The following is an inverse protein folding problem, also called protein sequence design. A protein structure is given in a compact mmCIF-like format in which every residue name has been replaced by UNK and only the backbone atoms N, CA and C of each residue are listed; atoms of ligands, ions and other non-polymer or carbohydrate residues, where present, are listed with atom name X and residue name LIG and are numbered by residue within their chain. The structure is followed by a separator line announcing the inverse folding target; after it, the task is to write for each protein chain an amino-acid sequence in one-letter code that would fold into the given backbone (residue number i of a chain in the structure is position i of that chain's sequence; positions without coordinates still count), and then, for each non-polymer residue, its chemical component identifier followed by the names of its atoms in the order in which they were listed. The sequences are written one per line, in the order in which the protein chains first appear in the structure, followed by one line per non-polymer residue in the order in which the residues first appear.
data_IF_290522829706
#
_entry.id   IF_290522829706
#
_cell.length_a   1.000
_cell.length_b   1.000
_cell.length_c   1.000
_cell.angle_alpha   90.00
_cell.angle_beta   90.00
_cell.angle_gamma   90.00
#
_symmetry.space_group_name_H-M   'P 1'
#
loop_
_entity.id
_entity.type
_entity.pdbx_description
1 polymer ?
#
# COMPACT_ATOMS: atom_id res chain seq x y z
N UNK A 1 -58.34 26.35 -36.87
CA UNK A 1 -58.07 24.56 -36.96
C UNK A 1 -56.59 24.94 -37.16
N UNK A 2 -56.16 24.55 -35.86
CA UNK A 2 -54.80 24.38 -35.49
C UNK A 2 -54.59 22.83 -35.27
N UNK A 3 -53.82 21.98 -36.29
CA UNK A 3 -53.40 21.02 -35.56
C UNK A 3 -52.20 20.89 -34.53
N UNK A 4 -52.40 20.03 -33.94
CA UNK A 4 -51.88 19.41 -32.66
C UNK A 4 -50.56 18.49 -33.36
N UNK A 5 -49.28 18.48 -33.33
CA UNK A 5 -48.54 17.69 -33.82
C UNK A 5 -48.01 17.00 -32.54
N UNK A 6 -48.56 16.09 -32.10
CA UNK A 6 -48.16 14.85 -31.31
C UNK A 6 -47.00 14.57 -31.37
N UNK A 7 -45.53 14.69 -31.07
CA UNK A 7 -44.27 14.13 -30.75
C UNK A 7 -44.34 12.77 -29.76
N UNK A 8 -44.48 11.17 -30.39
CA UNK A 8 -44.13 10.85 -29.56
C UNK A 8 -42.82 10.42 -29.31
N UNK A 9 -42.65 11.21 -27.99
CA UNK A 9 -40.94 10.76 -27.29
C UNK A 9 -40.82 9.32 -26.96
N UNK A 10 -40.37 8.67 -28.22
CA UNK A 10 -39.60 7.03 -27.61
C UNK A 10 -38.60 7.32 -26.72
N UNK A 11 -39.22 6.33 -25.75
CA UNK A 11 -38.31 6.31 -24.09
C UNK A 11 -36.92 5.70 -24.93
N UNK A 12 -35.50 5.81 -24.27
CA UNK A 12 -34.41 5.76 -24.82
C UNK A 12 -34.55 3.49 -24.44
N UNK A 13 -34.07 3.01 -25.65
CA UNK A 13 -34.14 1.29 -25.71
C UNK A 13 -33.13 0.87 -24.81
N UNK A 14 -33.77 -0.08 -23.28
CA UNK A 14 -32.95 -0.38 -22.31
C UNK A 14 -31.52 -1.03 -23.02
N UNK A 15 -30.08 -1.31 -22.23
CA UNK A 15 -29.04 -1.25 -23.20
C UNK A 15 -29.01 -2.93 -23.19
N UNK A 16 -28.80 -3.31 -24.24
CA UNK A 16 -28.79 -4.96 -24.56
C UNK A 16 -28.28 -5.94 -22.87
N UNK A 17 -28.59 -7.19 -22.68
CA UNK A 17 -28.50 -7.57 -21.46
C UNK A 17 -26.67 -8.00 -21.91
N UNK A 18 -25.85 -8.47 -20.76
CA UNK A 18 -24.55 -8.10 -21.04
C UNK A 18 -24.34 -10.13 -21.59
N UNK A 19 -23.61 -9.97 -22.51
CA UNK A 19 -22.87 -11.18 -22.97
C UNK A 19 -22.17 -12.03 -21.74
N UNK A 20 -22.87 -13.46 -21.66
CA UNK A 20 -22.01 -14.57 -20.74
C UNK A 20 -21.34 -15.20 -21.12
N UNK A 21 -20.30 -15.42 -19.79
CA UNK A 21 -19.38 -16.42 -20.90
C UNK A 21 -19.07 -17.81 -19.47
N UNK A 22 -19.18 -19.14 -19.60
CA UNK A 22 -19.15 -19.96 -19.14
C UNK A 22 -17.67 -20.74 -19.44
N UNK A 23 -17.32 -20.56 -17.92
CA UNK A 23 -16.11 -21.59 -17.62
C UNK A 23 -16.05 -22.42 -16.37
N UNK A 24 -14.79 -23.10 -16.15
CA UNK A 24 -14.84 -23.65 -14.87
C UNK A 24 -12.76 -23.29 -13.96
N UNK A 25 -13.15 -23.01 -12.72
CA UNK A 25 -12.18 -22.81 -11.81
C UNK A 25 -11.78 -23.72 -10.58
N UNK A 26 -10.83 -24.80 -10.56
CA UNK A 26 -10.92 -25.78 -9.77
C UNK A 26 -11.74 -27.00 -9.96
N UNK A 27 -12.75 -27.10 -11.19
CA UNK A 27 -13.30 -28.07 -11.75
C UNK A 27 -14.97 -27.38 -10.97
N UNK A 28 -15.14 -26.35 -10.65
CA UNK A 28 -16.34 -25.37 -10.24
C UNK A 28 -16.80 -24.96 -11.92
N UNK A 29 -18.24 -24.55 -11.73
CA UNK A 29 -18.49 -24.20 -13.29
C UNK A 29 -18.26 -22.97 -12.58
N UNK A 30 -18.48 -21.57 -13.97
CA UNK A 30 -18.78 -20.41 -13.18
C UNK A 30 -18.76 -19.53 -14.76
N UNK A 31 -20.19 -19.03 -14.18
CA UNK A 31 -20.83 -17.77 -15.51
C UNK A 31 -20.23 -16.76 -14.92
N UNK A 32 -19.72 -15.82 -15.38
CA UNK A 32 -19.54 -14.27 -15.59
C UNK A 32 -20.19 -13.54 -17.13
N UNK A 33 -20.05 -12.32 -16.76
CA UNK A 33 -20.09 -11.26 -17.98
C UNK A 33 -18.38 -11.31 -18.41
N UNK A 34 -18.81 -11.47 -20.01
CA UNK A 34 -17.63 -10.91 -21.02
C UNK A 34 -16.59 -10.00 -20.83
N UNK A 35 -15.23 -10.65 -20.65
CA UNK A 35 -14.54 -8.98 -19.97
C UNK A 35 -14.54 -9.08 -18.24
N UNK A 36 -15.32 -10.05 -17.84
CA UNK A 36 -14.71 -9.77 -15.98
C UNK A 36 -13.24 -10.66 -16.31
N UNK A 37 -12.26 -10.04 -15.31
CA UNK A 37 -10.87 -10.94 -14.78
C UNK A 37 -11.45 -12.11 -14.27
N UNK A 38 -10.28 -13.26 -14.41
CA UNK A 38 -10.34 -14.20 -13.79
C UNK A 38 -10.02 -14.10 -12.40
N UNK A 39 -9.38 -13.28 -11.47
CA UNK A 39 -9.60 -13.06 -10.49
C UNK A 39 -10.83 -12.72 -9.61
N UNK A 40 -11.64 -11.87 -10.68
CA UNK A 40 -12.99 -11.11 -9.74
C UNK A 40 -13.84 -12.67 -9.51
N UNK A 41 -13.79 -13.75 -11.21
CA UNK A 41 -14.38 -14.79 -11.39
C UNK A 41 -14.43 -15.78 -10.34
N UNK A 42 -13.14 -16.38 -9.94
CA UNK A 42 -12.66 -16.83 -9.02
C UNK A 42 -13.61 -16.77 -7.49
N UNK A 43 -13.08 -15.08 -7.27
CA UNK A 43 -13.67 -14.83 -5.73
C UNK A 43 -15.43 -14.68 -5.69
N UNK A 44 -15.97 -14.89 -6.95
CA UNK A 44 -17.55 -15.28 -7.24
C UNK A 44 -18.13 -16.34 -6.48
N UNK A 45 -17.06 -17.48 -6.85
CA UNK A 45 -16.78 -18.72 -6.57
C UNK A 45 -16.29 -19.35 -5.12
N UNK A 46 -15.81 -18.17 -4.38
CA UNK A 46 -15.21 -18.23 -3.24
C UNK A 46 -13.40 -18.60 -2.87
N UNK A 47 -13.27 -19.11 -4.56
CA UNK A 47 -11.74 -19.39 -4.97
C UNK A 47 -11.08 -18.31 -4.68
N UNK A 48 -10.14 -18.28 -3.74
CA UNK A 48 -9.12 -17.57 -3.09
C UNK A 48 -7.67 -17.73 -4.10
N UNK A 49 -7.40 -16.42 -4.41
CA UNK A 49 -6.21 -16.68 -5.48
C UNK A 49 -5.34 -15.70 -5.03
N UNK A 50 -4.24 -15.63 -4.49
CA UNK A 50 -2.95 -14.96 -3.84
C UNK A 50 -2.48 -13.87 -4.49
N UNK A 51 -2.80 -12.49 -4.25
CA UNK A 51 -2.23 -11.11 -4.76
C UNK A 51 -1.61 -9.90 -4.58
N UNK A 52 -0.59 -9.14 -4.82
CA UNK A 52 -0.34 -8.30 -4.11
C UNK A 52 -0.48 -6.63 -5.05
N UNK A 53 -0.58 -6.76 -6.36
CA UNK A 53 -0.61 -5.29 -7.26
C UNK A 53 -1.86 -5.07 -7.58
N UNK A 54 -3.21 -6.52 -7.69
CA UNK A 54 -4.16 -6.45 -7.76
C UNK A 54 -5.14 -5.57 -6.61
N UNK A 55 -5.75 -4.43 -7.25
CA UNK A 55 -7.03 -3.93 -6.45
C UNK A 55 -8.14 -3.65 -7.07
N UNK A 56 -9.77 -4.31 -6.61
CA UNK A 56 -10.65 -4.09 -7.05
C UNK A 56 -10.74 -2.56 -7.97
N UNK A 57 -10.87 -1.65 -7.18
CA UNK A 57 -10.73 -0.19 -7.84
C UNK A 57 -9.84 0.32 -8.54
N UNK A 58 -8.90 -0.33 -9.10
CA UNK A 58 -7.64 -0.05 -9.83
C UNK A 58 -7.74 -1.04 -11.65
N UNK A 59 -7.13 0.00 -12.33
CA UNK A 59 -6.58 -1.01 -12.99
C UNK A 59 -6.01 -2.19 -13.33
N UNK A 60 -5.89 -3.03 -14.05
CA UNK A 60 -4.94 -4.43 -13.56
C UNK A 60 -3.57 -3.81 -13.95
N UNK A 61 -2.78 -4.40 -13.50
CA UNK A 61 -0.83 -4.14 -14.15
C UNK A 61 -0.24 -5.45 -13.82
N UNK A 62 -0.91 -6.86 -13.12
CA UNK A 62 -0.16 -8.17 -13.50
C UNK A 62 1.43 -7.93 -13.02
N UNK A 63 1.91 -6.53 -12.26
CA UNK A 63 3.06 -6.29 -12.16
C UNK A 63 3.72 -7.48 -11.15
N UNK A 64 2.74 -7.59 -10.15
CA UNK A 64 3.57 -9.08 -8.85
C UNK A 64 3.77 -10.15 -9.31
N UNK A 65 2.89 -10.89 -10.20
CA UNK A 65 2.89 -12.27 -10.57
C UNK A 65 2.97 -12.95 -9.09
N UNK A 66 1.80 -12.76 -8.53
CA UNK A 66 2.03 -13.42 -7.69
C UNK A 66 0.56 -14.39 -7.84
N UNK A 67 -0.27 -13.94 -8.69
CA UNK A 67 -1.87 -14.30 -8.91
C UNK A 67 -1.89 -15.55 -10.19
N UNK A 68 -0.60 -15.83 -10.48
CA UNK A 68 -0.33 -16.55 -11.11
C UNK A 68 -1.44 -18.24 -11.61
N UNK A 69 -2.29 -18.44 -12.51
CA UNK A 69 -3.09 -19.71 -12.11
C UNK A 69 -2.19 -20.76 -13.76
N UNK A 70 -3.19 -21.81 -13.81
CA UNK A 70 -2.59 -22.34 -14.45
C UNK A 70 -4.19 -22.08 -15.54
N UNK A 71 -4.03 -21.61 -17.24
CA UNK A 71 -5.16 -21.59 -17.94
C UNK A 71 -5.11 -22.69 -19.39
N UNK A 72 -6.38 -23.15 -19.28
CA UNK A 72 -6.56 -24.19 -20.59
C UNK A 72 -7.61 -23.35 -21.53
N UNK A 73 -7.71 -23.48 -22.66
CA UNK A 73 -8.26 -22.43 -23.43
C UNK A 73 -8.72 -23.79 -24.42
N UNK A 74 -10.04 -23.67 -25.26
CA UNK A 74 -10.32 -23.90 -26.23
C UNK A 74 -9.77 -24.11 -27.58
N UNK A 75 -9.40 -24.75 -28.24
CA UNK A 75 -8.37 -24.35 -29.74
C UNK A 75 -9.58 -24.51 -30.65
N UNK A 76 -9.41 -24.14 -31.92
CA UNK A 76 -9.83 -24.03 -33.19
C UNK A 76 -10.92 -25.19 -33.56
N UNK A 77 -10.43 -26.37 -32.98
CA UNK A 77 -10.91 -27.93 -32.93
C UNK A 77 -12.14 -28.20 -31.84
N UNK A 78 -11.93 -27.57 -31.03
CA UNK A 78 -12.64 -27.28 -29.63
C UNK A 78 -12.43 -28.43 -28.49
N UNK A 79 -11.02 -28.35 -28.86
CA UNK A 79 -10.15 -29.79 -27.81
C UNK A 79 -9.59 -28.05 -26.83
N UNK A 80 -9.72 -28.27 -25.18
CA UNK A 80 -9.04 -27.64 -24.74
C UNK A 80 -8.05 -28.36 -24.13
N UNK A 81 -6.90 -27.22 -24.41
CA UNK A 81 -5.19 -26.95 -24.17
C UNK A 81 -4.81 -26.56 -22.89
N UNK A 82 -3.92 -26.56 -22.16
CA UNK A 82 -3.00 -25.71 -20.94
C UNK A 82 -2.28 -24.69 -22.28
N UNK A 83 -2.28 -23.68 -21.91
CA UNK A 83 -1.19 -22.75 -21.98
C UNK A 83 0.13 -22.94 -21.66
N UNK A 84 1.42 -22.73 -22.12
CA UNK A 84 3.04 -22.98 -22.29
C UNK A 84 3.20 -22.11 -20.72
N UNK A 85 2.37 -21.53 -20.37
CA UNK A 85 2.84 -20.37 -19.38
C UNK A 85 1.61 -20.23 -18.18
N UNK A 86 1.71 -20.48 -17.16
CA UNK A 86 1.03 -19.56 -15.88
C UNK A 86 0.51 -18.23 -16.29
N UNK A 87 -0.80 -17.99 -16.35
CA UNK A 87 -0.79 -16.57 -16.80
C UNK A 87 -1.59 -15.64 -15.49
N UNK A 88 -1.42 -14.22 -15.56
CA UNK A 88 -1.50 -13.38 -13.93
C UNK A 88 -3.28 -13.61 -14.06
N UNK A 89 -4.04 -13.84 -13.13
CA UNK A 89 -5.55 -13.87 -13.48
C UNK A 89 -6.15 -12.70 -12.79
N UNK A 90 -4.97 -11.49 -12.59
CA UNK A 90 -5.92 -10.58 -12.44
C UNK A 90 -5.53 -9.48 -13.44
N UNK A 91 -5.12 -9.52 -14.98
CA UNK A 91 -5.17 -9.14 -15.94
C UNK A 91 -5.66 -10.01 -17.05
N UNK A 92 -6.58 -10.75 -16.97
CA UNK A 92 -6.58 -12.00 -18.25
C UNK A 92 -8.11 -11.93 -17.58
N UNK A 93 -8.77 -11.81 -18.88
CA UNK A 93 -10.10 -11.66 -19.08
C UNK A 93 -11.04 -13.67 -18.99
N UNK A 94 -12.30 -13.35 -18.43
CA UNK A 94 -12.90 -14.41 -19.07
C UNK A 94 -13.18 -15.41 -20.63
N UNK A 95 -13.54 -16.06 -20.77
CA UNK A 95 -13.64 -16.39 -22.30
C UNK A 95 -14.53 -17.86 -22.54
N UNK A 96 -15.41 -17.92 -23.08
CA UNK A 96 -16.13 -19.08 -23.32
C UNK A 96 -15.00 -20.74 -22.93
N UNK A 97 -15.74 -21.36 -22.33
CA UNK A 97 -14.76 -22.67 -21.93
C UNK A 97 -13.91 -23.02 -21.86
N UNK A 98 -13.28 -21.82 -21.11
CA UNK A 98 -11.62 -21.91 -20.00
C UNK A 98 -11.81 -22.78 -18.90
N UNK A 99 -10.69 -23.40 -19.04
CA UNK A 99 -10.51 -24.39 -17.44
C UNK A 99 -9.07 -23.56 -16.83
N UNK A 100 -9.48 -23.20 -15.52
CA UNK A 100 -8.58 -22.26 -14.68
C UNK A 100 -8.36 -23.19 -13.58
N UNK A 101 -7.15 -23.33 -13.56
CA UNK A 101 -6.82 -24.79 -12.20
C UNK A 101 -5.69 -23.42 -11.33
N UNK A 102 -6.06 -23.14 -9.72
CA UNK A 102 -5.22 -22.27 -9.28
C UNK A 102 -4.42 -22.77 -8.23
N UNK A 103 -3.84 -22.40 -7.58
CA UNK A 103 -2.45 -23.26 -6.82
C UNK A 103 -3.23 -24.27 -5.68
N UNK A 104 -4.17 -24.57 -5.60
CA UNK A 104 -5.25 -25.52 -5.12
C UNK A 104 -5.36 -26.76 -5.93
N UNK A 105 -5.28 -26.78 -7.22
CA UNK A 105 -5.70 -27.92 -7.94
C UNK A 105 -3.80 -28.02 -9.12
N UNK A 106 -3.02 -27.22 -9.27
CA UNK A 106 -2.03 -27.09 -10.30
C UNK A 106 -1.27 -27.27 -9.10
N UNK A 107 -0.21 -27.86 -9.26
CA UNK A 107 1.12 -28.17 -9.23
C UNK A 107 2.51 -26.81 -9.46
N UNK A 108 1.89 -26.63 -11.24
CA UNK A 108 2.72 -25.57 -11.73
C UNK A 108 2.03 -24.01 -11.81
N UNK A 109 0.99 -23.92 -11.02
CA UNK A 109 0.63 -22.70 -10.22
C UNK A 109 1.20 -22.59 -9.15
N UNK A 110 0.87 -23.83 -7.97
CA UNK A 110 1.24 -23.30 -6.92
C UNK A 110 3.17 -23.34 -6.83
N UNK A 111 3.65 -24.05 -7.42
CA UNK A 111 5.29 -23.46 -7.81
C UNK A 111 5.45 -22.56 -8.47
N UNK A 112 4.74 -21.84 -9.22
CA UNK A 112 4.68 -20.40 -9.75
C UNK A 112 4.62 -19.17 -8.60
N UNK A 113 3.95 -19.36 -8.25
CA UNK A 113 3.49 -18.24 -6.91
C UNK A 113 4.46 -18.32 -6.09
N UNK A 114 5.01 -20.25 -5.37
CA UNK A 114 5.88 -20.43 -3.98
C UNK A 114 7.30 -19.68 -4.71
N UNK A 115 7.34 -19.65 -6.05
CA UNK A 115 9.24 -18.69 -6.58
C UNK A 115 8.73 -17.70 -6.79
N UNK A 116 7.85 -16.99 -7.12
CA UNK A 116 7.33 -15.46 -7.23
C UNK A 116 8.00 -14.95 -5.58
N UNK A 117 7.03 -15.99 -4.87
CA UNK A 117 7.20 -15.53 -3.02
C UNK A 117 8.51 -14.87 -2.64
N UNK A 118 9.33 -16.24 -2.93
CA UNK A 118 10.93 -16.40 -2.86
C UNK A 118 11.62 -15.10 -3.99
N UNK A 119 10.87 -14.99 -4.67
CA UNK A 119 11.52 -13.45 -5.49
C UNK A 119 11.21 -12.13 -4.50
N UNK A 120 10.12 -11.95 -3.60
CA UNK A 120 10.00 -10.72 -3.19
C UNK A 120 10.26 -10.70 -2.02
N UNK A 121 10.75 -12.03 -0.97
CA UNK A 121 11.40 -12.12 0.10
C UNK A 121 13.00 -11.93 -0.51
N UNK A 122 13.69 -12.27 -1.14
CA UNK A 122 15.16 -12.04 -1.62
C UNK A 122 16.03 -11.17 -1.03
N UNK A 123 15.36 -9.48 -1.71
CA UNK A 123 16.49 -8.97 -0.68
C UNK A 123 14.64 -7.79 0.44
N UNK A 124 13.85 -8.43 1.13
CA UNK A 124 12.62 -7.97 1.55
C UNK A 124 13.61 -8.19 3.06
N UNK A 125 13.68 -6.50 3.83
CA UNK A 125 14.35 -6.96 4.88
C UNK A 125 13.81 -8.17 6.25
N UNK A 126 14.24 -8.28 7.39
CA UNK A 126 14.12 -8.54 8.27
C UNK A 126 13.19 -7.78 9.73
N UNK A 127 12.58 -7.21 9.15
CA UNK A 127 12.31 -5.76 9.89
C UNK A 127 10.64 -6.10 10.59
N UNK A 128 10.08 -7.05 10.38
CA UNK A 128 8.62 -7.16 11.02
C UNK A 128 8.93 -6.64 12.37
N UNK A 129 9.40 -7.29 13.23
CA UNK A 129 9.90 -6.89 14.45
C UNK A 129 9.48 -5.14 15.07
N UNK A 130 10.08 -4.56 13.55
CA UNK A 130 10.06 -2.79 13.67
C UNK A 130 9.05 -2.27 12.18
N UNK A 131 8.61 -3.18 12.09
CA UNK A 131 7.67 -2.86 11.08
C UNK A 131 6.28 -2.35 11.20
N UNK A 132 5.90 -0.89 11.29
CA UNK A 132 4.49 -0.74 11.20
C UNK A 132 3.26 -1.78 10.58
N UNK A 133 3.62 -2.36 9.56
CA UNK A 133 2.55 -3.40 8.82
C UNK A 133 2.61 -4.76 9.79
N UNK A 134 3.72 -4.71 10.30
CA UNK A 134 3.49 -6.02 11.01
C UNK A 134 2.15 -6.34 11.61
N UNK A 135 2.48 -8.09 11.73
CA UNK A 135 0.39 -8.05 12.19
C UNK A 135 -0.88 -8.24 11.38
N UNK A 136 -0.77 -7.52 10.10
CA UNK A 136 -1.85 -7.09 9.18
C UNK A 136 -1.17 -7.09 7.71
N UNK A 137 0.31 -7.33 7.52
CA UNK A 137 0.90 -7.23 6.41
C UNK A 137 0.58 -8.26 5.22
N UNK A 138 -0.01 -8.47 4.61
CA UNK A 138 -0.19 -9.29 2.94
C UNK A 138 0.73 -10.06 2.69
N UNK A 139 1.89 -9.55 2.53
CA UNK A 139 3.08 -10.51 2.31
C UNK A 139 3.35 -11.51 3.13
N UNK A 140 3.46 -11.00 4.49
CA UNK A 140 3.85 -11.83 6.11
C UNK A 140 2.77 -12.97 5.76
N UNK A 141 1.44 -12.34 5.43
CA UNK A 141 -0.02 -13.85 5.73
C UNK A 141 0.44 -14.72 4.49
N UNK A 142 1.01 -14.18 3.27
CA UNK A 142 0.86 -15.29 2.29
C UNK A 142 2.07 -15.77 2.47
N UNK A 143 3.06 -15.47 2.61
CA UNK A 143 4.29 -15.79 3.22
C UNK A 143 4.29 -17.44 4.46
N UNK A 144 3.20 -16.74 5.14
CA UNK A 144 2.85 -17.91 6.19
C UNK A 144 2.33 -18.88 5.85
N UNK A 145 0.93 -18.42 4.87
CA UNK A 145 -0.04 -19.89 4.10
C UNK A 145 0.98 -20.54 3.19
N UNK A 146 2.46 -20.23 2.75
CA UNK A 146 3.37 -20.73 1.31
C UNK A 146 4.00 -22.21 2.58
N UNK A 147 4.35 -21.25 3.83
CA UNK A 147 5.21 -22.29 4.56
C UNK A 147 4.01 -23.41 5.18
N UNK A 148 3.10 -23.19 5.64
CA UNK A 148 2.01 -23.94 6.15
C UNK A 148 1.67 -24.86 5.05
N UNK A 149 1.82 -24.54 3.67
CA UNK A 149 1.05 -25.60 2.93
C UNK A 149 2.39 -26.95 2.02
N UNK A 150 3.50 -26.28 3.29
CA UNK A 150 4.61 -27.44 3.08
C UNK A 150 5.64 -27.07 1.36
N UNK A 151 4.71 -25.60 0.79
CA UNK A 151 5.22 -25.25 -0.77
C UNK A 151 6.27 -24.37 -0.72
N UNK A 152 7.19 -23.82 0.33
CA UNK A 152 7.77 -22.92 0.60
C UNK A 152 8.63 -23.70 1.91
N UNK A 153 9.77 -24.00 2.74
CA UNK A 153 10.00 -24.26 3.83
C UNK A 153 11.57 -23.45 4.35
N UNK A 154 12.01 -22.58 3.08
CA UNK A 154 13.44 -22.18 3.23
C UNK A 154 13.86 -21.49 2.17
N UNK A 155 14.59 -20.39 2.25
CA UNK A 155 15.11 -19.95 0.96
C UNK A 155 16.43 -20.53 0.54
N UNK A 156 16.82 -20.68 -0.73
CA UNK A 156 17.53 -21.19 -0.96
C UNK A 156 19.00 -19.93 -1.25
N UNK A 157 18.24 -18.75 -0.94
CA UNK A 157 18.92 -17.44 -1.24
C UNK A 157 19.73 -17.45 0.13
N UNK A 158 21.26 -16.83 0.13
CA UNK A 158 21.68 -16.84 1.75
C UNK A 158 22.51 -15.71 1.46
N UNK A 159 22.46 -15.02 0.34
CA UNK A 159 23.35 -14.03 0.71
C UNK A 159 22.32 -12.23 1.49
N UNK A 160 23.41 -11.44 1.63
CA UNK A 160 23.17 -10.38 2.52
C UNK A 160 22.02 -9.34 1.49
N UNK A 161 20.92 -9.59 2.17
CA UNK A 161 20.14 -8.00 1.83
C UNK A 161 20.30 -6.62 0.88
N UNK A 162 19.86 -6.36 0.18
CA UNK A 162 20.03 -5.37 0.05
C UNK A 162 19.54 -4.12 1.33
N UNK A 163 19.83 -2.84 1.64
CA UNK A 163 19.62 -2.14 2.84
C UNK A 163 19.49 -0.40 1.98
N UNK A 164 18.88 0.40 2.22
CA UNK A 164 18.73 1.77 1.93
C UNK A 164 18.25 2.26 3.40
N UNK A 165 18.96 3.76 3.07
CA UNK A 165 18.74 4.79 4.20
C UNK A 165 17.04 4.77 3.86
N UNK A 166 16.33 4.27 5.52
CA UNK A 166 15.06 4.62 5.82
C UNK A 166 15.28 5.18 7.24
N UNK A 167 14.11 5.91 7.48
CA UNK A 167 12.78 6.21 6.63
C UNK A 167 13.29 7.26 5.80
N UNK A 168 12.65 7.55 4.45
CA UNK A 168 12.82 8.17 3.68
C UNK A 168 11.84 9.29 4.20
N UNK A 169 11.37 10.88 4.14
CA UNK A 169 10.04 11.41 4.39
C UNK A 169 9.77 11.54 2.90
N UNK A 170 8.55 11.62 2.49
CA UNK A 170 7.83 11.77 1.25
C UNK A 170 6.89 13.15 1.75
N UNK A 171 6.60 13.02 2.61
CA UNK A 171 5.16 14.39 3.29
C UNK A 171 5.63 14.34 4.95
N UNK A 172 5.31 15.40 5.66
CA UNK A 172 5.13 15.12 7.33
C UNK A 172 4.20 14.35 7.44
N UNK A 173 3.47 13.53 7.02
CA UNK A 173 2.73 12.55 7.15
C UNK A 173 3.14 10.68 6.97
N UNK A 174 3.66 11.15 6.25
CA UNK A 174 4.22 9.50 4.87
C UNK A 174 5.68 9.42 5.20
N UNK A 175 5.82 7.98 5.74
CA UNK A 175 7.63 7.78 5.66
C UNK A 175 7.67 6.61 4.29
N UNK A 176 9.14 6.51 3.84
CA UNK A 176 8.78 5.33 3.08
C UNK A 176 10.29 4.84 3.19
N UNK A 177 9.92 3.28 3.46
CA UNK A 177 11.16 2.58 3.87
C UNK A 177 11.42 2.04 2.22
N UNK A 178 12.25 2.13 1.39
CA UNK A 178 12.26 1.47 0.37
C UNK A 178 12.82 0.25 0.13
N UNK A 179 13.38 -0.35 1.07
CA UNK A 179 13.78 -1.86 0.58
C UNK A 179 12.46 -2.36 1.54
N UNK A 180 11.56 -2.24 2.08
CA UNK A 180 10.16 -3.09 2.27
C UNK A 180 9.29 -3.03 1.31
N UNK A 181 9.60 -2.37 -0.08
CA UNK A 181 8.94 -2.15 -1.31
C UNK A 181 8.84 -3.35 -1.84
N UNK A 182 7.72 -4.13 -2.56
CA UNK A 182 7.38 -4.90 -3.73
C UNK A 182 7.40 -4.64 -4.62
N UNK A 183 7.61 -3.66 -5.32
CA UNK A 183 7.41 -2.48 -6.63
C UNK A 183 5.79 -2.98 -6.83
N UNK A 184 5.11 -3.32 -6.40
CA UNK A 184 3.41 -3.38 -6.79
C UNK A 184 2.77 -2.78 -7.45
N UNK A 185 3.01 -1.24 -7.11
CA UNK A 185 2.72 0.41 -8.05
C UNK A 185 1.21 0.56 -7.91
N UNK A 186 0.92 0.18 -6.39
CA UNK A 186 -0.64 0.21 -5.76
C UNK A 186 -0.47 1.93 -5.68
N UNK A 187 0.25 2.26 -5.21
CA UNK A 187 0.31 3.94 -4.97
C UNK A 187 0.33 4.65 -5.77
N UNK A 188 1.37 4.49 -6.62
CA UNK A 188 1.16 4.85 -7.76
C UNK A 188 0.04 4.79 -8.97
N UNK A 189 -0.26 3.75 -8.89
CA UNK A 189 -1.68 3.82 -9.37
C UNK A 189 -3.06 4.48 -9.14
N UNK A 190 -2.82 4.56 -7.73
CA UNK A 190 -4.02 4.85 -6.68
C UNK A 190 -4.06 6.27 -7.08
N UNK A 191 -2.83 7.28 -7.04
CA UNK A 191 -2.37 8.50 -7.16
C UNK A 191 -2.66 8.91 -8.60
N UNK A 192 -2.45 8.03 -9.54
CA UNK A 192 -2.87 8.60 -10.83
C UNK A 192 -4.33 8.32 -11.36
N UNK A 193 -5.15 7.27 -10.82
CA UNK A 193 -6.13 6.91 -11.39
C UNK A 193 -7.27 7.29 -10.62
N UNK A 194 -7.28 7.56 -9.21
CA UNK A 194 -8.16 7.97 -7.96
C UNK A 194 -8.39 9.37 -8.01
N UNK A 195 -7.41 10.33 -7.14
CA UNK A 195 -7.36 11.52 -6.94
C UNK A 195 -6.65 12.58 -8.17
N UNK A 196 -6.63 11.80 -9.62
CA UNK A 196 -5.86 12.42 -10.61
C UNK A 196 -4.81 13.18 -10.18
N UNK A 197 -3.45 13.07 -9.13
CA UNK A 197 -2.79 13.81 -8.52
C UNK A 197 -1.57 12.66 -8.44
N UNK A 198 -1.03 12.51 -9.27
CA UNK A 198 0.43 11.91 -9.55
C UNK A 198 1.68 12.41 -8.36
N UNK A 199 1.71 12.57 -7.57
CA UNK A 199 2.73 12.31 -6.39
C UNK A 199 3.70 11.75 -6.38
N UNK A 200 3.28 10.37 -6.64
CA UNK A 200 4.31 9.02 -6.41
C UNK A 200 4.56 8.67 -7.58
N UNK A 201 5.63 8.31 -8.02
CA UNK A 201 5.66 7.61 -9.28
C UNK A 201 6.76 6.08 -9.60
N UNK A 202 6.84 5.56 -10.05
CA UNK A 202 8.02 4.49 -10.22
C UNK A 202 9.09 5.63 -11.32
N UNK A 203 10.23 5.27 -10.08
CA UNK A 203 11.68 5.61 -11.06
C UNK A 203 12.68 4.58 -11.33
N UNK A 204 13.74 5.20 -12.22
CA UNK A 204 14.74 4.68 -13.00
C UNK A 204 13.91 3.77 -13.56
N UNK A 205 15.06 2.82 -14.35
CA UNK A 205 15.32 1.98 -15.36
C UNK A 205 15.90 0.87 -15.05
N UNK A 206 14.77 -0.29 -15.61
CA UNK A 206 15.44 -1.65 -15.07
C UNK A 206 16.26 -1.80 -13.60
N UNK A 207 16.77 -3.09 -13.37
CA UNK A 207 17.93 -3.49 -13.04
C UNK A 207 19.09 -2.60 -12.62
N UNK A 208 19.58 -1.73 -11.38
CA UNK A 208 20.94 -1.43 -12.03
C UNK A 208 21.91 -2.17 -11.50
N UNK A 209 23.18 -1.64 -12.10
CA UNK A 209 24.68 -1.81 -12.26
C UNK A 209 25.03 -2.05 -10.61
N UNK A 210 25.01 -2.98 -9.77
CA UNK A 210 26.36 -2.51 -8.95
C UNK A 210 27.21 -1.78 -8.67
N UNK A 211 26.99 -0.83 -8.58
CA UNK A 211 28.69 0.01 -8.88
C UNK A 211 29.65 -1.13 -7.70
N UNK A 212 31.02 -1.56 -8.14
CA UNK A 212 32.08 -1.74 -7.59
C UNK A 212 33.03 -0.81 -7.12
N UNK A 213 33.71 -0.94 -6.19
CA UNK A 213 35.20 -0.30 -5.25
C UNK A 213 36.16 -0.46 -6.35
N UNK A 214 37.28 0.46 -6.23
CA UNK A 214 38.23 -0.13 -7.06
C UNK A 214 38.78 -1.78 -6.68
N UNK A 215 38.43 -1.93 -5.51
CA UNK A 215 38.66 -3.44 -5.16
C UNK A 215 38.09 -4.13 -5.40
N UNK A 216 36.50 -4.15 -5.99
CA UNK A 216 35.86 -5.10 -6.44
C UNK A 216 34.79 -5.26 -5.71
N UNK A 217 34.74 -4.72 -4.10
CA UNK A 217 33.81 -4.78 -3.30
C UNK A 217 32.32 -4.20 -4.02
N UNK A 218 31.03 -4.63 -3.31
CA UNK A 218 30.08 -4.05 -4.11
C UNK A 218 30.06 -2.43 -2.74
N UNK A 219 30.68 -1.20 -3.72
CA UNK A 219 29.93 -0.17 -3.32
C UNK A 219 28.24 -0.04 -2.82
N UNK A 220 28.16 0.82 -1.66
CA UNK A 220 26.80 0.71 -0.66
C UNK A 220 25.31 0.91 -1.69
N UNK A 221 25.63 0.93 -3.16
CA UNK A 221 24.41 1.35 -3.78
C UNK A 221 24.01 0.69 -4.70
N UNK A 222 24.13 -0.73 -4.77
CA UNK A 222 23.36 -1.72 -5.56
C UNK A 222 21.66 -1.58 -5.96
N UNK A 223 21.78 -0.06 -5.28
CA UNK A 223 19.65 0.02 -5.44
C UNK A 223 19.56 1.16 -6.46
N UNK A 224 20.52 2.32 -6.63
CA UNK A 224 20.25 3.87 -6.66
C UNK A 224 20.30 3.62 -8.28
N UNK A 225 20.19 2.85 -8.98
CA UNK A 225 20.06 2.82 -10.58
C UNK A 225 18.51 1.44 -10.67
N UNK A 226 18.26 0.79 -9.90
CA UNK A 226 16.94 0.24 -9.90
C UNK A 226 15.71 0.85 -10.10
N UNK A 227 14.26 0.14 -10.52
CA UNK A 227 13.08 0.90 -10.11
C UNK A 227 13.07 0.87 -8.69
N UNK A 228 12.65 2.13 -8.62
CA UNK A 228 11.98 2.46 -6.95
C UNK A 228 10.77 3.44 -6.85
N UNK A 229 10.21 3.36 -5.85
CA UNK A 229 8.90 4.02 -5.88
C UNK A 229 9.73 5.38 -5.38
N UNK A 230 9.33 6.69 -5.58
CA UNK A 230 9.61 7.74 -4.87
C UNK A 230 8.91 9.12 -5.43
N UNK A 231 9.05 9.96 -5.18
CA UNK A 231 8.22 11.34 -5.37
C UNK A 231 9.18 12.08 -6.26
N UNK A 232 8.69 13.16 -7.34
CA UNK A 232 9.82 13.86 -7.74
C UNK A 232 10.37 14.84 -7.17
N UNK A 233 10.85 14.65 -6.32
CA UNK A 233 11.45 15.67 -5.24
C UNK A 233 13.11 15.37 -5.54
N UNK A 234 14.37 16.77 -5.49
CA UNK A 234 15.32 16.34 -5.90
C UNK A 234 15.97 15.52 -5.03
N UNK A 235 15.33 16.17 -3.60
CA UNK A 235 15.85 15.31 -1.99
C UNK A 235 15.55 13.58 -1.94
N UNK A 236 14.28 13.26 -2.60
CA UNK A 236 14.27 12.18 -3.03
C UNK A 236 15.27 11.12 -3.82
N UNK A 237 15.11 12.21 -4.90
CA UNK A 237 16.07 11.70 -6.38
C UNK A 237 17.30 12.48 -6.44
N UNK A 238 18.14 12.73 -5.18
CA UNK A 238 19.64 13.24 -5.12
C UNK A 238 20.17 11.21 -4.86
N UNK A 239 20.65 10.82 -5.76
CA UNK A 239 21.18 9.25 -5.45
C UNK A 239 22.74 9.31 -6.14
N UNK A 240 23.53 11.07 -5.97
CA UNK A 240 24.71 10.88 -6.62
C UNK A 240 25.59 10.50 -5.16
N UNK A 241 26.37 9.73 -5.18
CA UNK A 241 27.07 9.67 -3.97
C UNK A 241 28.21 10.57 -3.37
N UNK A 242 28.36 11.52 -4.21
CA UNK A 242 28.65 12.67 -3.01
C UNK A 242 28.34 13.52 -2.59
N UNK A 243 27.01 13.57 -3.16
CA UNK A 243 25.66 14.44 -2.17
C UNK A 243 24.69 13.66 -1.30
N UNK A 244 24.62 12.55 -1.47
CA UNK A 244 24.40 11.76 -0.70
C UNK A 244 24.94 11.50 0.67
N UNK A 245 26.75 11.53 1.19
CA UNK A 245 26.80 11.80 2.37
C UNK A 245 26.51 13.02 2.69
N UNK A 246 26.36 14.09 1.97
CA UNK A 246 26.31 15.36 2.34
C UNK A 246 24.75 16.02 3.15
N UNK A 247 24.11 15.13 1.96
CA UNK A 247 22.32 15.19 2.00
C UNK A 247 22.01 14.36 3.42
N UNK A 248 22.12 13.32 3.27
CA UNK A 248 22.02 12.21 4.31
C UNK A 248 22.72 13.00 5.79
N UNK A 249 23.65 13.75 5.89
CA UNK A 249 24.51 14.20 6.61
C UNK A 249 23.27 15.54 7.32
N UNK A 250 23.17 16.25 6.22
CA UNK A 250 22.10 17.11 6.49
C UNK A 250 20.77 16.67 6.69
N UNK A 251 20.14 16.24 6.29
CA UNK A 251 18.96 15.24 6.88
C UNK A 251 19.07 14.39 7.87
N UNK A 252 20.06 13.88 7.96
CA UNK A 252 20.35 12.59 9.17
C UNK A 252 20.79 13.96 10.06
N UNK A 253 21.24 14.65 10.37
CA UNK A 253 21.24 16.02 11.27
C UNK A 253 20.03 16.22 11.74
N UNK A 254 18.73 16.18 11.06
CA UNK A 254 17.47 16.24 11.48
C UNK A 254 16.89 15.01 11.90
N UNK A 255 17.78 13.89 11.30
CA UNK A 255 16.90 12.83 11.64
C UNK A 255 17.81 12.13 13.00
N UNK A 256 18.92 12.71 13.03
CA UNK A 256 19.92 12.72 14.10
C UNK A 256 19.06 13.19 15.52
N UNK A 257 18.13 13.37 15.01
CA UNK A 257 16.81 13.17 16.78
C UNK A 257 16.36 12.35 17.37
N UNK A 258 16.42 11.17 16.05
CA UNK A 258 15.87 9.79 16.29
C UNK A 258 17.23 9.38 16.65
N UNK A 259 16.70 9.54 18.12
CA UNK A 259 18.06 8.73 19.26
C UNK A 259 18.42 7.38 18.72
N UNK A 260 19.77 7.21 18.29
CA UNK A 260 20.38 6.31 18.08
C UNK A 260 19.60 4.88 19.34
N UNK A 261 19.84 3.73 18.89
CA UNK A 261 19.37 3.00 19.93
C UNK A 261 20.10 3.08 21.02
N UNK A 262 21.26 3.47 21.59
CA UNK A 262 21.83 3.77 22.71
C UNK A 262 21.40 4.82 23.39
N UNK A 263 20.44 5.98 22.44
CA UNK A 263 19.68 6.87 22.77
C UNK A 263 18.20 6.79 23.69
N UNK A 264 17.83 5.18 23.53
CA UNK A 264 16.33 4.56 23.70
C UNK A 264 16.68 4.54 25.36
N UNK A 265 18.07 4.59 25.70
CA UNK A 265 18.06 4.52 27.06
C UNK A 265 17.88 5.63 27.81
N UNK A 266 17.96 7.00 27.47
CA UNK A 266 17.63 8.38 28.20
C UNK A 266 15.86 8.77 27.88
N UNK A 267 15.21 7.96 27.23
CA UNK A 267 13.53 7.62 26.84
C UNK A 267 13.07 7.60 28.75
N UNK A 268 14.31 6.91 29.22
CA UNK A 268 13.77 6.46 30.81
C UNK A 268 14.68 7.73 31.43
N UNK A 269 14.04 8.74 31.41
CA UNK A 269 13.66 9.91 32.61
C UNK A 269 14.38 9.30 33.96
N UNK A 270 14.67 9.86 35.14
CA UNK A 270 14.76 9.11 35.97
C UNK A 270 13.97 9.12 37.00
N UNK A 271 12.95 8.15 37.04
CA UNK A 271 12.26 7.82 37.73
C UNK A 271 11.44 6.47 37.26
N UNK A 272 11.51 6.20 36.21
CA UNK A 272 10.99 5.13 35.23
C UNK A 272 9.69 4.31 34.83
N UNK A 273 8.96 5.87 35.57
CA UNK A 273 7.47 6.31 34.94
C UNK A 273 7.75 6.31 33.15
N UNK A 274 6.99 5.76 32.21
CA UNK A 274 6.91 6.53 30.92
C UNK A 274 6.16 7.03 31.17
N UNK A 275 6.80 8.17 30.81
CA UNK A 275 6.30 9.45 30.88
C UNK A 275 4.64 9.26 29.92
N UNK A 276 3.33 9.92 30.79
CA UNK A 276 2.06 10.05 30.02
C UNK A 276 2.51 11.34 29.02
N UNK A 277 3.27 10.76 27.50
CA UNK A 277 3.20 11.43 26.56
C UNK A 277 1.76 12.15 26.88
N UNK A 278 1.63 13.35 26.67
CA UNK A 278 0.36 14.10 26.42
C UNK A 278 -0.21 13.92 24.88
N UNK A 279 0.00 13.07 24.76
CA UNK A 279 -0.47 12.53 22.98
C UNK A 279 0.19 13.91 21.98
N UNK A 280 0.85 14.41 22.87
CA UNK A 280 1.43 15.67 21.51
C UNK A 280 2.82 15.07 21.35
N UNK A 281 3.68 14.66 21.66
CA UNK A 281 5.28 14.07 21.26
C UNK A 281 4.71 12.81 20.36
N UNK A 282 4.19 12.83 18.57
CA UNK A 282 4.49 12.27 17.87
C UNK A 282 5.90 11.82 17.51
N UNK A 283 7.12 11.38 18.60
CA UNK A 283 7.95 11.01 18.11
C UNK A 283 9.15 12.46 17.71
N UNK A 284 10.23 12.49 17.77
CA UNK A 284 11.38 12.88 17.62
C UNK A 284 11.02 13.62 16.67
N UNK A 285 10.95 15.19 16.31
CA UNK A 285 10.34 16.10 15.65
C UNK A 285 11.59 16.31 14.65
N UNK A 286 10.75 15.51 13.48
CA UNK A 286 11.34 15.00 12.45
C UNK A 286 11.16 16.27 11.15
N UNK A 287 10.97 17.39 11.80
CA UNK A 287 11.33 18.72 11.26
C UNK A 287 10.24 19.61 11.59
N UNK A 288 9.27 19.52 12.98
CA UNK A 288 8.58 20.81 12.94
C UNK A 288 8.98 21.80 12.30
N UNK A 289 8.62 22.66 11.09
CA UNK A 289 8.89 23.96 10.87
C UNK A 289 9.26 23.98 9.40
N UNK A 290 9.54 22.71 8.68
CA UNK A 290 10.14 22.77 7.45
C UNK A 290 8.45 22.47 6.81
N UNK A 291 8.07 22.84 6.06
CA UNK A 291 6.74 22.90 4.96
C UNK A 291 7.54 22.16 4.25
N UNK A 292 6.26 21.08 3.82
CA UNK A 292 6.51 20.22 2.68
C UNK A 292 6.48 20.82 1.79
N UNK A 293 7.98 20.89 0.97
CA UNK A 293 7.51 21.38 -0.38
C UNK A 293 7.75 20.59 -1.59
N UNK A 294 6.97 20.81 -2.61
CA UNK A 294 7.12 20.44 -3.82
C UNK A 294 8.60 20.72 -4.39
N UNK A 295 8.34 20.56 -5.76
CA UNK A 295 9.92 20.06 -6.89
C UNK A 295 9.91 21.99 -7.58
N UNK A 296 8.49 23.00 -7.16
CA UNK A 296 8.50 23.85 -7.49
C UNK A 296 8.97 25.11 -6.09
N UNK A 297 9.08 24.21 -4.59
CA UNK A 297 8.99 25.06 -3.56
C UNK A 297 7.93 25.59 -2.84
N UNK A 298 6.82 25.18 -3.37
CA UNK A 298 5.47 25.10 -2.74
C UNK A 298 4.91 24.25 -1.99
N UNK A 299 4.16 24.36 -0.67
CA UNK A 299 3.85 23.44 0.46
C UNK A 299 3.12 22.16 -0.56
N UNK A 300 3.66 21.08 -0.59
CA UNK A 300 3.05 20.07 -0.72
C UNK A 300 1.19 19.92 -0.75
N UNK A 301 0.36 19.60 -1.30
CA UNK A 301 -0.94 19.91 -1.47
C UNK A 301 -1.64 19.22 -1.92
N UNK A 302 -1.28 17.82 -1.64
CA UNK A 302 -2.03 16.69 -1.77
C UNK A 302 -3.58 16.64 -0.85
N UNK A 303 -4.87 16.49 -1.60
CA UNK A 303 -5.60 16.05 -0.68
C UNK A 303 -5.80 14.61 -0.23
N UNK A 304 -5.59 13.26 -0.79
CA UNK A 304 -5.75 12.42 -0.74
C UNK A 304 -4.39 11.30 -0.43
N UNK A 305 -3.63 11.96 -0.05
CA UNK A 305 -2.03 11.22 -0.34
C UNK A 305 -1.79 10.20 0.71
N UNK A 306 -2.56 9.99 2.09
CA UNK A 306 -2.69 9.56 2.76
C UNK A 306 -2.82 7.96 3.04
N UNK A 307 -3.71 7.77 1.66
CA UNK A 307 -4.42 6.32 1.04
C UNK A 307 -3.11 5.82 0.74
N UNK A 308 -2.13 6.25 0.11
CA UNK A 308 -0.93 5.02 0.11
C UNK A 308 -0.79 4.90 0.84
N UNK A 309 -0.82 5.09 2.34
CA UNK A 309 -0.41 3.79 3.23
C UNK A 309 -0.76 2.80 3.48
N UNK A 310 -2.61 3.07 3.35
CA UNK A 310 -3.59 1.98 3.38
C UNK A 310 -3.18 1.17 2.10
N UNK A 311 -3.54 1.41 1.57
CA UNK A 311 -3.38 0.94 0.41
C UNK A 311 -2.55 -0.25 -0.27
N UNK A 312 -1.02 0.26 0.34
CA UNK A 312 0.49 -0.58 0.36
C UNK A 312 0.45 -1.95 1.09
N UNK A 313 1.20 -2.82 0.48
CA UNK A 313 0.65 -4.34 0.94
C UNK A 313 1.86 -4.48 1.91
N UNK A 314 2.26 -3.73 2.10
CA UNK A 314 3.75 -4.28 2.92
C UNK A 314 4.02 -2.65 3.77
N UNK A 315 5.07 -2.69 4.52
CA UNK A 315 5.42 -1.73 5.49
C UNK A 315 6.49 -0.91 4.98
N UNK A 316 6.87 -0.25 3.62
CA UNK A 316 7.21 0.78 2.91
C UNK A 316 6.26 1.65 3.08
N UNK A 317 5.56 2.18 3.19
CA UNK A 317 4.55 3.26 3.40
C UNK A 317 3.89 3.48 4.60
N UNK A 318 4.07 3.89 5.63
CA UNK A 318 3.99 4.25 6.59
C UNK A 318 3.63 5.34 7.26
N UNK A 319 2.60 5.80 8.20
CA UNK A 319 1.99 7.02 8.95
C UNK A 319 3.01 7.57 9.54
N UNK A 320 4.05 8.90 9.79
CA UNK A 320 4.12 9.13 10.69
C UNK A 320 3.95 9.48 12.14
N UNK A 321 2.60 9.51 11.72
CA UNK A 321 2.23 10.00 13.27
C UNK A 321 1.65 8.50 14.04
N UNK A 322 1.62 7.30 13.05
CA UNK A 322 1.43 6.23 13.83
C UNK A 322 3.14 5.28 13.76
N UNK A 323 3.99 5.64 13.68
CA UNK A 323 4.83 5.02 13.31
C UNK A 323 5.64 4.81 15.12
N UNK A 324 5.82 3.18 14.73
CA UNK A 324 6.19 2.60 16.51
C UNK A 324 5.11 2.78 17.82
N UNK A 325 3.84 3.34 17.37
CA UNK A 325 2.99 3.12 18.86
C UNK A 325 2.22 2.32 18.71
N UNK A 326 2.15 0.94 18.28
CA UNK A 326 1.26 -0.17 18.56
C UNK A 326 1.55 -1.14 17.72
N UNK A 327 1.11 -2.13 17.64
CA UNK A 327 0.62 -3.61 16.86
C UNK A 327 -0.77 -3.63 16.97
N UNK A 328 -0.83 -4.17 15.53
CA UNK A 328 -2.93 -4.76 15.33
C UNK A 328 -3.46 -4.91 16.59
N UNK A 329 -2.70 -5.90 16.95
CA UNK A 329 -3.10 -6.72 18.11
C UNK A 329 -3.64 -6.18 19.44
N UNK A 330 -2.69 -4.94 19.47
CA UNK A 330 -3.07 -4.18 20.58
C UNK A 330 -4.14 -3.40 20.52
N UNK A 331 -4.81 -3.20 19.13
CA UNK A 331 -5.77 -2.02 18.97
C UNK A 331 -6.96 -2.52 19.35
N UNK A 332 -7.86 -1.28 19.83
CA UNK A 332 -9.33 -1.62 19.62
C UNK A 332 -10.03 -0.99 18.32
N UNK A 333 -10.45 -1.55 17.57
CA UNK A 333 -11.05 -0.96 16.49
C UNK A 333 -12.50 -0.91 16.37
N UNK A 334 -12.71 0.58 15.88
CA UNK A 334 -14.66 0.58 15.60
C UNK A 334 -14.53 1.59 14.65
N UNK A 335 -15.64 0.98 14.05
CA UNK A 335 -16.22 1.41 12.60
C UNK A 335 -17.18 2.75 13.06
N UNK A 336 -16.96 4.11 12.16
CA UNK A 336 -17.24 4.91 12.53
C UNK A 336 -17.94 5.86 11.14
N UNK A 337 -18.17 7.33 11.49
CA UNK A 337 -18.38 8.60 10.01
C UNK A 337 -17.26 9.68 10.50
N UNK A 338 -16.56 9.99 9.73
CA UNK A 338 -15.67 11.46 10.03
C UNK A 338 -16.68 12.58 10.57
N UNK A 339 -16.07 13.42 11.18
CA UNK A 339 -16.50 14.58 11.81
C UNK A 339 -15.80 15.70 11.15
N UNK A 340 -14.87 15.53 9.82
CA UNK A 340 -14.22 16.14 9.24
C UNK A 340 -14.70 16.93 8.00
N UNK A 341 -15.62 16.06 7.43
CA UNK A 341 -16.07 15.95 5.99
C UNK A 341 -17.54 16.22 6.00
N UNK A 342 -18.73 16.28 5.14
CA UNK A 342 -20.03 16.66 4.80
C UNK A 342 -20.51 15.69 4.23
N UNK A 343 -19.56 14.62 3.70
CA UNK A 343 -20.18 13.48 2.82
C UNK A 343 -20.24 12.23 3.85
N UNK A 344 -19.42 12.35 5.07
CA UNK A 344 -19.95 11.09 5.41
C UNK A 344 -19.71 10.00 5.52
N UNK A 345 -17.75 10.38 5.05
CA UNK A 345 -16.85 9.48 4.64
C UNK A 345 -17.03 7.85 5.85
N UNK A 346 -17.10 6.98 5.50
CA UNK A 346 -16.83 5.61 6.55
C UNK A 346 -15.52 6.02 6.98
N UNK A 347 -14.97 5.20 8.23
CA UNK A 347 -13.61 5.35 8.95
C UNK A 347 -14.02 4.05 10.21
N UNK A 348 -12.53 3.36 10.21
CA UNK A 348 -12.11 2.56 11.00
C UNK A 348 -11.28 3.39 11.92
N UNK A 349 -11.83 3.74 13.48
CA UNK A 349 -10.95 4.35 14.54
C UNK A 349 -9.92 2.80 15.10
N UNK A 350 -8.88 3.36 15.48
CA UNK A 350 -7.81 2.54 16.09
C UNK A 350 -7.73 3.23 17.43
N UNK A 351 -7.92 2.78 18.12
CA UNK A 351 -7.46 3.06 19.73
C UNK A 351 -6.65 2.30 20.18
N UNK A 352 -5.74 2.67 21.32
CA UNK A 352 -4.93 2.02 22.05
C UNK A 352 -5.62 2.52 23.65
N UNK A 353 -5.40 2.02 24.78
CA UNK A 353 -6.40 2.53 25.89
C UNK A 353 -6.35 3.58 26.43
N UNK A 354 -7.77 3.96 25.36
CA UNK A 354 -8.35 5.08 25.01
C UNK A 354 -8.11 6.27 24.26
N UNK A 355 -6.58 6.10 23.74
CA UNK A 355 -6.23 7.13 23.14
C UNK A 355 -6.42 6.08 21.24
N UNK A 356 -6.86 7.44 20.28
CA UNK A 356 -6.73 7.24 18.77
C UNK A 356 -5.20 7.41 18.54
N UNK A 357 -5.21 6.41 17.48
CA UNK A 357 -3.82 6.38 17.22
C UNK A 357 -3.67 6.34 15.87
N UNK A 358 -4.79 6.10 14.93
CA UNK A 358 -4.85 6.02 13.90
C UNK A 358 -6.62 6.23 13.07
N UNK A 359 -6.34 6.69 12.01
CA UNK A 359 -7.74 6.38 11.17
C UNK A 359 -7.68 5.87 9.92
N UNK A 360 -8.24 4.76 9.04
CA UNK A 360 -8.23 4.40 7.85
C UNK A 360 -9.45 4.52 8.03
N UNK A 361 -9.68 4.31 6.26
CA UNK A 361 -10.82 4.45 5.64
C UNK A 361 -11.86 2.92 6.05
N UNK A 362 -12.79 3.24 5.94
CA UNK A 362 -13.75 2.19 6.01
C UNK A 362 -14.29 2.05 4.63
N UNK A 363 -14.74 0.85 4.64
CA UNK A 363 -15.64 0.14 3.01
C UNK A 363 -16.91 0.66 3.16
N UNK A 364 -17.46 1.46 2.13
CA UNK A 364 -18.26 2.08 2.14
C UNK A 364 -18.71 2.63 0.56
N UNK A 365 -19.62 1.36 -0.40
CA UNK A 365 -19.42 1.92 -1.87
C UNK A 365 -20.55 2.72 -2.06
N UNK A 366 -20.89 3.50 -1.40
CA UNK A 366 -22.57 4.64 -1.74
C UNK A 366 -21.42 6.04 -1.28
N UNK A 367 -20.36 6.01 -0.57
CA UNK A 367 -19.81 6.89 -0.55
C UNK A 367 -18.16 7.37 -0.53
N UNK A 368 -17.50 6.40 -0.11
CA UNK A 368 -16.13 6.43 -0.16
C UNK A 368 -15.81 5.55 -0.62
N UNK A 369 -15.64 4.77 -0.84
CA UNK A 369 -15.50 3.21 -1.49
C UNK A 369 -14.35 3.15 -0.14
N UNK A 370 -13.16 2.59 -0.43
CA UNK A 370 -12.07 2.60 -0.34
C UNK A 370 -10.98 4.39 0.76
N UNK A 371 -11.72 5.12 0.60
CA UNK A 371 -10.61 6.56 0.78
C UNK A 371 -11.12 7.49 1.43
N UNK A 372 -10.47 7.79 2.20
CA UNK A 372 -10.63 9.24 3.44
C UNK A 372 -9.56 10.07 2.96
N UNK A 373 -10.11 12.05 3.16
CA UNK A 373 -9.00 13.00 2.96
C UNK A 373 -7.96 12.18 3.62
N UNK A 374 -7.08 13.17 3.55
CA UNK A 374 -5.95 13.60 4.25
C UNK A 374 -6.15 14.00 5.94
N UNK A 375 -7.26 15.02 5.31
CA UNK A 375 -7.73 15.45 6.92
C UNK A 375 -8.56 14.73 8.01
N UNK A 376 -9.04 13.53 7.21
CA UNK A 376 -9.91 12.64 7.82
C UNK A 376 -9.02 11.72 8.55
N UNK A 377 -7.93 11.28 7.81
CA UNK A 377 -7.08 10.61 8.75
C UNK A 377 -5.90 10.65 9.46
N UNK A 378 -5.76 11.93 9.37
CA UNK A 378 -4.51 12.67 9.93
C UNK A 378 -5.10 14.07 11.29
N UNK A 379 -6.06 14.42 10.85
CA UNK A 379 -6.75 15.56 12.16
C UNK A 379 -7.54 14.72 13.30
N UNK A 380 -7.27 13.64 13.74
CA UNK A 380 -7.51 13.12 14.70
C UNK A 380 -7.26 13.63 16.16
N UNK A 381 -5.93 13.88 15.73
CA UNK A 381 -4.77 14.71 16.88
C UNK A 381 -5.90 15.98 17.62
N UNK A 382 -6.27 16.57 16.87
CA UNK A 382 -6.96 17.79 17.23
C UNK A 382 -7.61 17.86 18.60
N UNK A 383 -8.12 16.41 19.02
CA UNK A 383 -8.97 16.67 20.48
C UNK A 383 -8.23 16.20 21.52
N UNK A 384 -6.52 15.91 21.76
CA UNK A 384 -5.70 16.20 22.08
C UNK A 384 -4.89 17.44 22.36
N UNK A 385 -4.99 18.16 21.39
CA UNK A 385 -4.15 19.26 21.46
C UNK A 385 -3.60 19.83 23.22
N UNK A 386 -2.72 20.37 23.48
CA UNK A 386 -2.44 21.50 24.57
C UNK A 386 -3.58 22.61 24.60
N UNK A 387 -3.37 23.11 23.63
CA UNK A 387 -4.11 24.56 23.42
C UNK A 387 -5.99 24.83 23.44
N UNK A 388 -5.98 23.06 23.97
CA UNK A 388 -7.57 22.55 23.52
C UNK A 388 -8.16 23.49 25.30
N UNK A 389 -9.49 23.80 25.28
CA UNK A 389 -9.88 23.92 26.78
C UNK A 389 -10.50 23.16 26.92
N UNK A 390 -9.62 22.74 28.32
CA UNK A 390 -10.10 21.56 28.68
C UNK A 390 -11.67 21.84 30.03
N UNK A 391 -11.44 22.75 30.70
CA UNK A 391 -12.58 23.64 31.85
C UNK A 391 -13.41 25.02 31.04
N UNK A 392 -14.27 25.24 31.79
CA UNK A 392 -14.82 26.38 31.13
C UNK A 392 -14.48 27.42 31.73
N UNK A 393 -13.67 28.54 31.12
CA UNK A 393 -13.11 29.65 30.96
C UNK A 393 -14.34 30.76 31.14
N UNK A 394 -14.13 31.73 32.42
CA UNK A 394 -14.69 33.03 32.80
C UNK A 394 -13.69 33.87 32.53
N UNK A 395 -14.36 34.99 31.94
CA UNK A 395 -13.24 36.10 31.75
C UNK A 395 -13.41 37.11 33.25
N UNK A 396 -12.15 37.56 33.53
CA UNK A 396 -12.43 38.19 34.64
C UNK A 396 -12.17 39.78 34.05
N UNK A 397 -12.98 40.38 35.20
CA UNK A 397 -12.89 41.64 34.53
C UNK A 397 -11.70 42.60 35.07
N UNK A 398 -10.88 42.22 35.96
CA UNK A 398 -9.18 42.70 35.55
C UNK A 398 -8.17 42.44 35.10
N UNK A 399 -8.33 41.42 34.22
CA UNK A 399 -7.77 41.22 32.91
C UNK A 399 -7.93 41.13 31.93
#
# INVERSE_FOLDING_TARGET
MTAETTTKSSAPAAPPAPEMVHMTIDGLPVEVEKGTLLIRAAEQVGVRIPRFCDHPLLAPSANCRQCLVEVAMPGRDGVVRPMPKPQPSCAMTAMEGMEISTQATSEVAAKAQAGTMEFLLINHPLDCPVCDKGGECPLQNQALELMASGAQTATRFTDVKRTFPKPLRLTSNILLDRDRCILCQRCVRFADQIPGDPFIALQGRGGGHPSYDMDGHPEHAGGLYSEQIGRFDARVLDFSSGSAEQTVDADLQTIRGVPSLSALGDLTGPGGEPGASDGTDYGPDLGAGREDLDASGRPFASYFSGNIIQICPVGALTSAKYRFRARPMDLVSTDSVTEHDASGSAIRVDMRRGVVLRHLAGNDPEVNEEWITDKDRFAFTWSSQPDRLTVPLVRDEET
#
